data_IF_283246987285
#
_entry.id   IF_283246987285
#
_cell.length_a   1.000
_cell.length_b   1.000
_cell.length_c   1.000
_cell.angle_alpha   90.00
_cell.angle_beta   90.00
_cell.angle_gamma   90.00
#
_symmetry.space_group_name_H-M   'P 1'
#
loop_
_entity.id
_entity.type
_entity.pdbx_description
1 polymer ?
#
# COMPACT_ATOMS: atom_id res chain seq x y z
N UNK A 1 4.31 12.58 -20.85
CA UNK A 1 4.87 12.01 -19.67
C UNK A 1 4.34 11.03 -19.19
N UNK A 2 5.12 9.93 -19.05
CA UNK A 2 4.44 8.41 -18.33
C UNK A 2 3.53 8.66 -17.22
N UNK A 3 1.89 8.08 -17.43
CA UNK A 3 1.13 7.62 -16.51
C UNK A 3 1.83 7.17 -15.15
N UNK A 4 1.13 7.81 -13.75
CA UNK A 4 2.02 7.25 -12.39
C UNK A 4 0.85 6.79 -11.71
N UNK A 5 0.95 5.87 -10.98
CA UNK A 5 0.38 5.23 -10.16
C UNK A 5 0.95 5.49 -8.47
N UNK A 6 0.65 5.98 -7.48
CA UNK A 6 0.65 5.99 -6.19
C UNK A 6 0.45 4.60 -5.16
N UNK A 7 1.94 4.47 -4.58
CA UNK A 7 1.43 2.52 -4.44
C UNK A 7 1.78 2.96 -2.50
N UNK A 8 0.87 3.29 -2.00
CA UNK A 8 1.02 3.57 -0.52
C UNK A 8 1.13 2.12 0.15
N UNK A 9 2.00 1.94 0.81
CA UNK A 9 2.57 0.83 1.52
C UNK A 9 2.73 1.01 3.03
N UNK A 10 2.67 -0.36 3.88
CA UNK A 10 3.33 -0.34 5.23
C UNK A 10 3.77 -1.71 5.47
N UNK A 11 4.96 -1.78 5.85
CA UNK A 11 6.35 -2.49 5.94
C UNK A 11 5.11 -4.00 6.83
N UNK A 12 4.69 -3.87 7.53
CA UNK A 12 3.84 -4.95 8.51
C UNK A 12 2.52 -5.10 7.82
N UNK A 13 2.41 -4.82 6.02
CA UNK A 13 1.18 -5.37 5.61
C UNK A 13 1.80 -6.55 4.94
N UNK A 14 1.61 -8.14 5.11
CA UNK A 14 1.48 -8.89 3.89
C UNK A 14 1.10 -8.85 2.80
N UNK A 15 -0.22 -7.90 2.36
CA UNK A 15 -0.37 -7.60 0.98
C UNK A 15 0.81 -7.07 0.47
N UNK A 16 1.34 -6.02 1.25
CA UNK A 16 2.46 -4.71 0.82
C UNK A 16 3.56 -5.86 -0.06
N UNK A 17 3.54 -6.59 1.14
CA UNK A 17 5.12 -7.39 0.94
C UNK A 17 4.98 -8.06 -0.46
N UNK A 18 3.86 -8.72 -0.59
CA UNK A 18 3.67 -9.57 -1.40
C UNK A 18 3.68 -8.48 -3.02
N UNK A 19 2.69 -7.23 -3.06
CA UNK A 19 2.26 -6.53 -3.97
C UNK A 19 4.25 -5.70 -4.14
N UNK A 20 5.08 -5.78 -3.11
CA UNK A 20 6.21 -4.77 -3.53
C UNK A 20 7.39 -5.91 -4.24
N UNK A 21 7.21 -6.60 -4.27
CA UNK A 21 8.17 -7.65 -5.15
C UNK A 21 7.73 -7.98 -6.52
N UNK A 22 6.80 -7.47 -6.94
CA UNK A 22 6.35 -7.27 -8.82
C UNK A 22 6.22 -6.18 -9.27
N UNK A 23 5.51 -4.93 -8.31
CA UNK A 23 4.65 -4.01 -8.52
C UNK A 23 5.70 -3.20 -9.88
N UNK A 24 7.11 -2.98 -9.72
CA UNK A 24 7.97 -2.64 -10.66
C UNK A 24 8.12 -3.08 -11.73
N UNK A 25 7.86 -4.43 -11.96
CA UNK A 25 7.81 -5.14 -13.25
C UNK A 25 6.72 -5.16 -13.88
N UNK A 26 5.76 -5.35 -13.27
CA UNK A 26 4.64 -5.24 -13.63
C UNK A 26 4.19 -3.80 -14.58
N UNK A 27 4.81 -2.23 -13.47
CA UNK A 27 4.45 -0.91 -13.70
C UNK A 27 5.08 -1.16 -15.09
N UNK A 28 6.72 -1.54 -15.56
CA UNK A 28 7.27 -1.73 -16.75
C UNK A 28 6.71 -2.18 -17.58
N UNK A 29 5.85 -3.18 -17.35
CA UNK A 29 5.22 -3.91 -18.57
C UNK A 29 4.27 -3.10 -19.42
N UNK A 30 3.66 -2.11 -18.29
CA UNK A 30 2.60 -0.83 -19.23
C UNK A 30 3.40 0.46 -18.93
N UNK A 31 4.31 0.26 -19.02
CA UNK A 31 4.70 1.87 -19.32
C UNK A 31 4.10 2.94 -18.46
N UNK A 32 4.11 2.33 -17.08
CA UNK A 32 3.25 3.38 -15.50
C UNK A 32 4.64 3.66 -14.73
N UNK A 33 4.67 4.55 -13.65
CA UNK A 33 6.28 4.74 -13.45
C UNK A 33 5.44 4.66 -11.96
N UNK A 34 5.99 3.98 -10.70
CA UNK A 34 5.46 3.88 -9.35
C UNK A 34 5.93 4.92 -8.38
N UNK A 35 5.06 5.47 -7.85
CA UNK A 35 5.64 6.57 -6.76
C UNK A 35 5.36 6.11 -5.26
N UNK A 36 6.29 5.27 -4.62
CA UNK A 36 6.22 4.85 -3.43
C UNK A 36 6.02 5.54 -2.39
N UNK A 37 4.61 5.23 -1.64
CA UNK A 37 4.55 6.39 -0.57
C UNK A 37 4.44 5.17 0.65
N UNK A 38 5.12 5.68 1.92
CA UNK A 38 4.78 5.11 3.11
C UNK A 38 4.48 5.82 3.88
N UNK A 39 3.20 4.87 4.40
CA UNK A 39 2.33 5.26 5.69
C UNK A 39 2.31 3.87 6.64
N UNK A 40 1.60 4.42 7.77
CA UNK A 40 0.83 3.58 9.39
C UNK A 40 -0.02 3.11 8.95
N UNK A 41 -0.56 1.85 8.92
CA UNK A 41 -2.04 1.23 9.29
C UNK A 41 -2.23 1.41 10.35
N UNK A 42 -1.88 1.45 10.84
CA UNK A 42 -2.31 2.23 12.56
C UNK A 42 -2.87 3.41 12.47
N UNK A 43 -2.37 4.37 12.23
CA UNK A 43 -3.25 5.21 12.28
C UNK A 43 -4.49 5.64 11.42
N UNK A 44 -4.62 4.95 9.99
CA UNK A 44 -5.46 4.56 9.42
C UNK A 44 -6.68 3.71 9.85
N UNK A 45 -6.67 2.59 10.88
CA UNK A 45 -7.55 1.94 11.63
C UNK A 45 -8.21 3.08 12.30
N UNK A 46 -7.76 4.06 13.03
CA UNK A 46 -7.53 4.57 14.52
C UNK A 46 -8.22 5.57 13.87
N UNK A 47 -8.35 6.18 12.15
CA UNK A 47 -9.15 7.72 12.26
C UNK A 47 -10.72 6.91 11.20
N UNK A 48 -10.33 5.65 10.56
CA UNK A 48 -11.28 5.34 9.88
C UNK A 48 -12.63 4.35 10.71
N UNK A 49 -12.11 3.73 12.27
CA UNK A 49 -12.53 3.25 13.76
C UNK A 49 -12.64 1.80 12.76
N UNK A 50 -12.00 1.09 12.25
CA UNK A 50 -11.48 -0.17 11.63
C UNK A 50 -10.40 -1.03 12.34
N UNK A 51 -10.15 -2.40 12.11
CA UNK A 51 -9.86 -3.07 12.99
C UNK A 51 -9.90 -3.47 14.44
N UNK A 52 -10.04 -2.15 15.11
CA UNK A 52 -9.84 -2.48 16.40
C UNK A 52 -11.87 -2.66 16.81
N UNK A 53 -12.48 -2.03 15.73
CA UNK A 53 -13.62 -2.58 16.42
C UNK A 53 -14.71 -4.07 16.25
N UNK A 54 -14.00 -4.46 16.00
CA UNK A 54 -14.80 -6.03 15.76
C UNK A 54 -13.70 -7.10 16.72
N UNK A 55 -12.48 -6.77 17.12
CA UNK A 55 -11.29 -7.57 18.12
C UNK A 55 -10.87 -6.60 19.41
N UNK A 56 -11.96 -5.54 19.60
CA UNK A 56 -11.79 -4.64 21.21
C UNK A 56 -12.30 -5.71 22.43
N UNK A 57 -12.09 -5.23 23.81
CA UNK A 57 -12.30 -6.23 24.40
C UNK A 57 -14.17 -5.50 24.82
#
# INVERSE_FOLDING_TARGET
MPARIDFFYDVASPFTYLTSTRIDREAQAVGVEVRWRPFLLGGVFKATQGFFAEFGP
#
